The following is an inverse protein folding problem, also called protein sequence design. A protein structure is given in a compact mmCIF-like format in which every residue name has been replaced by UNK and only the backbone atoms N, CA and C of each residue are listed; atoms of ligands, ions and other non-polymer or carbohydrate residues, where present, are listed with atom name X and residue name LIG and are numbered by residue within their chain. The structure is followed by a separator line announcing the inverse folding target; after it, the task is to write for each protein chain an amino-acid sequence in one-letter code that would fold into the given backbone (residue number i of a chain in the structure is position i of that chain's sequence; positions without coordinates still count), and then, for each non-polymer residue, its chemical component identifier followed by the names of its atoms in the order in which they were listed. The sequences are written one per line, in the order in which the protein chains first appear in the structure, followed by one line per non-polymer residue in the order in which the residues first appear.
data_IF_273183749500
#
_entry.id   IF_273183749500
#
_cell.length_a   1.000
_cell.length_b   1.000
_cell.length_c   1.000
_cell.angle_alpha   90.00
_cell.angle_beta   90.00
_cell.angle_gamma   90.00
#
_symmetry.space_group_name_H-M   'P 1'
#
loop_
_entity.id
_entity.type
_entity.pdbx_description
1 polymer ?
#
# COMPACT_ATOMS: atom_id res chain seq x y z
N UNK A 1 -20.54 58.28 -16.52
CA UNK A 1 -20.72 57.85 -15.26
C UNK A 1 -19.88 56.45 -15.19
N UNK A 2 -20.09 56.22 -14.15
CA UNK A 2 -18.65 55.22 -14.18
C UNK A 2 -18.70 54.01 -13.37
N UNK A 3 -19.19 52.98 -14.18
CA UNK A 3 -19.49 51.61 -13.50
C UNK A 3 -18.33 50.39 -13.28
N UNK A 4 -17.99 50.88 -12.06
CA UNK A 4 -16.66 49.98 -11.07
C UNK A 4 -17.48 48.29 -11.00
N UNK A 5 -16.92 47.49 -11.64
CA UNK A 5 -17.18 46.29 -11.92
C UNK A 5 -16.46 45.75 -10.35
N UNK A 6 -17.07 45.04 -9.36
CA UNK A 6 -16.57 44.56 -8.37
C UNK A 6 -16.33 42.80 -8.18
N UNK A 7 -15.25 42.81 -8.78
CA UNK A 7 -15.18 41.17 -8.74
C UNK A 7 -14.89 40.77 -7.05
N UNK A 8 -15.37 39.49 -6.85
CA UNK A 8 -15.28 39.11 -5.81
C UNK A 8 -14.66 37.85 -6.03
N UNK A 9 -13.40 37.38 -5.13
CA UNK A 9 -12.84 36.54 -5.33
C UNK A 9 -13.41 35.54 -3.72
N UNK A 10 -13.93 34.75 -4.46
CA UNK A 10 -14.55 33.53 -3.22
C UNK A 10 -12.62 32.44 -3.16
N UNK A 11 -12.27 33.21 -2.39
CA UNK A 11 -11.41 32.42 -1.65
C UNK A 11 -11.81 31.04 -1.05
N UNK A 12 -11.57 29.81 -1.90
CA UNK A 12 -12.26 28.75 -1.44
C UNK A 12 -11.04 28.06 -0.62
N UNK A 13 -11.46 27.90 1.02
CA UNK A 13 -10.98 27.21 1.64
C UNK A 13 -10.89 25.72 1.43
N UNK A 14 -9.51 25.34 0.79
CA UNK A 14 -9.04 24.14 0.97
C UNK A 14 -8.91 23.94 2.16
N UNK A 15 -9.96 23.03 3.30
CA UNK A 15 -9.71 22.25 4.00
C UNK A 15 -8.17 21.29 3.82
N UNK A 16 -7.49 21.50 4.30
CA UNK A 16 -6.10 20.24 4.21
C UNK A 16 -6.37 19.52 5.14
N UNK A 17 -7.37 18.09 5.04
CA UNK A 17 -7.26 17.25 5.83
C UNK A 17 -6.28 16.99 5.53
N UNK A 18 -4.92 16.63 7.12
CA UNK A 18 -3.92 15.93 6.81
C UNK A 18 -4.35 14.10 6.63
N UNK A 19 -3.49 13.71 5.18
CA UNK A 19 -3.95 12.56 4.66
C UNK A 19 -2.91 11.82 6.06
N UNK A 20 -3.75 11.01 6.44
CA UNK A 20 -2.74 9.76 7.63
C UNK A 20 -2.52 8.92 6.99
N UNK A 21 -1.37 8.17 7.92
CA UNK A 21 -1.25 6.73 6.90
C UNK A 21 -2.97 5.88 6.79
N UNK A 22 -2.75 5.26 5.84
CA UNK A 22 -3.97 4.28 5.06
C UNK A 22 -3.30 3.05 6.39
N UNK A 23 -4.52 2.71 7.07
CA UNK A 23 -5.32 1.79 7.80
C UNK A 23 -6.50 0.41 7.61
N UNK A 24 -6.71 1.12 6.29
CA UNK A 24 -7.39 0.18 6.02
C UNK A 24 -7.78 -1.52 5.56
N UNK A 25 -6.19 -2.22 4.69
CA UNK A 25 -6.22 -2.92 4.88
C UNK A 25 -5.10 -3.79 5.67
N UNK A 26 -5.60 -4.61 6.44
CA UNK A 26 -4.76 -4.95 7.64
C UNK A 26 -4.35 -6.70 7.42
N UNK A 27 -2.93 -6.85 7.68
CA UNK A 27 -2.83 -8.17 7.21
C UNK A 27 -3.35 -9.46 7.70
N UNK A 28 -3.17 -9.97 6.86
CA UNK A 28 -4.00 -11.10 6.49
C UNK A 28 -3.92 -12.46 7.49
N UNK A 29 -2.11 -12.52 7.86
CA UNK A 29 -1.91 -13.46 9.49
C UNK A 29 -2.84 -13.26 10.64
N UNK A 30 -3.23 -11.40 10.45
CA UNK A 30 -3.86 -11.41 11.89
C UNK A 30 -5.65 -12.51 11.91
N UNK A 31 -6.23 -12.48 10.20
CA UNK A 31 -6.98 -13.58 10.45
C UNK A 31 -6.76 -15.17 10.33
N UNK A 32 -5.31 -15.40 10.17
CA UNK A 32 -5.01 -16.44 10.63
C UNK A 32 -4.68 -16.81 12.06
N UNK A 33 -4.19 -16.10 12.76
CA UNK A 33 -3.82 -15.95 14.17
C UNK A 33 -4.81 -15.98 15.12
N UNK A 34 -6.21 -15.15 15.00
CA UNK A 34 -7.38 -15.19 15.52
C UNK A 34 -7.92 -16.71 15.40
N UNK A 35 -7.98 -17.19 14.10
CA UNK A 35 -8.74 -18.54 13.94
C UNK A 35 -7.83 -19.56 14.21
N UNK A 36 -6.44 -19.58 14.41
CA UNK A 36 -5.94 -20.49 15.07
C UNK A 36 -5.48 -20.18 16.60
N UNK A 37 -6.03 -19.44 17.19
CA UNK A 37 -5.86 -19.01 18.21
C UNK A 37 -6.92 -17.77 18.95
N UNK A 38 -7.77 -18.23 19.25
CA UNK A 38 -9.02 -16.96 19.44
C UNK A 38 -8.68 -16.30 20.84
N UNK A 39 -7.36 -16.11 21.58
CA UNK A 39 -6.95 -15.80 22.63
C UNK A 39 -5.99 -14.79 22.02
N UNK A 40 -5.29 -14.91 20.81
CA UNK A 40 -4.99 -13.57 20.44
C UNK A 40 -5.76 -12.42 19.76
N UNK A 41 -7.19 -12.35 19.68
CA UNK A 41 -8.12 -11.53 19.98
C UNK A 41 -7.87 -10.17 20.21
N UNK A 42 -7.70 -9.60 21.56
CA UNK A 42 -7.28 -8.45 22.42
C UNK A 42 -6.02 -7.71 21.53
N UNK A 43 -5.15 -8.48 21.52
CA UNK A 43 -3.87 -8.00 20.68
C UNK A 43 -3.95 -7.86 19.41
N UNK A 44 -4.53 -8.74 18.79
CA UNK A 44 -4.94 -8.51 17.47
C UNK A 44 -5.37 -7.17 16.94
N UNK A 45 -6.60 -6.98 18.08
CA UNK A 45 -7.68 -5.74 18.14
C UNK A 45 -6.78 -4.06 18.48
N UNK A 46 -5.58 -4.76 19.06
CA UNK A 46 -4.91 -3.25 19.37
C UNK A 46 -3.84 -3.15 18.40
N UNK A 47 -3.46 -3.70 17.62
CA UNK A 47 -2.85 -4.03 16.38
C UNK A 47 -3.03 -3.39 15.67
N UNK A 48 -4.54 -3.52 15.07
CA UNK A 48 -5.21 -3.07 13.72
C UNK A 48 -6.11 -2.04 14.30
N UNK A 49 -5.70 -1.32 15.38
CA UNK A 49 -5.32 0.53 15.04
C UNK A 49 -4.68 1.11 14.47
N UNK A 50 -3.35 0.41 14.18
CA UNK A 50 -2.14 0.88 13.29
C UNK A 50 -1.98 0.72 12.53
N UNK A 51 -1.74 1.95 11.50
CA UNK A 51 -0.96 1.79 9.79
C UNK A 51 0.05 0.35 9.85
N UNK A 52 -0.49 -0.71 8.71
CA UNK A 52 0.72 -1.23 8.55
C UNK A 52 0.76 -1.60 7.09
N UNK A 53 2.22 -1.75 6.36
CA UNK A 53 2.74 -1.70 5.10
C UNK A 53 1.83 -2.32 4.68
N UNK A 54 1.12 -2.40 3.40
CA UNK A 54 1.11 -3.63 2.50
C UNK A 54 1.60 -4.09 1.57
N UNK A 55 2.15 -5.58 1.63
CA UNK A 55 2.94 -6.11 0.86
C UNK A 55 2.31 -6.44 -0.67
N UNK A 56 3.30 -5.87 -1.79
CA UNK A 56 2.99 -6.21 -2.88
C UNK A 56 4.15 -7.01 -3.02
N UNK A 57 3.97 -8.55 -3.37
CA UNK A 57 4.71 -9.60 -3.54
C UNK A 57 4.48 -10.14 -5.17
N UNK A 58 5.79 -10.74 -6.27
CA UNK A 58 4.79 -11.35 -6.39
C UNK A 58 4.63 -12.84 -6.95
N UNK A 59 4.51 -13.67 -4.94
CA UNK A 59 3.97 -14.92 -4.63
C UNK A 59 2.61 -14.83 -4.86
N UNK A 60 1.90 -16.12 -4.29
CA UNK A 60 0.39 -16.37 -4.63
C UNK A 60 -0.19 -15.22 -3.33
N UNK A 61 -0.99 -14.55 -3.67
CA UNK A 61 -1.22 -14.20 -2.31
C UNK A 61 -0.68 -12.84 -2.03
N UNK A 62 -0.20 -12.68 -2.75
CA UNK A 62 0.97 -11.25 -2.40
C UNK A 62 0.51 -10.13 -2.94
N UNK A 63 -0.54 -9.78 -3.28
CA UNK A 63 -1.26 -8.73 -4.34
C UNK A 63 -2.75 -8.29 -3.60
N UNK A 64 -2.96 -7.31 -2.99
CA UNK A 64 -3.80 -6.58 -2.93
C UNK A 64 -3.83 -5.39 -3.64
N UNK A 65 -3.06 -4.68 -3.96
CA UNK A 65 -3.44 -3.48 -4.65
C UNK A 65 -4.52 -2.67 -5.17
N UNK A 66 -5.39 -3.40 -5.69
CA UNK A 66 -6.81 -2.71 -5.98
C UNK A 66 -7.55 -2.27 -4.49
N UNK A 67 -7.69 -3.66 -3.96
CA UNK A 67 -8.20 -3.42 -2.39
C UNK A 67 -7.36 -2.29 -2.04
N UNK A 68 -6.33 -2.33 -1.73
CA UNK A 68 -5.65 -0.77 -0.94
C UNK A 68 -5.77 0.58 -2.00
N UNK A 69 -6.23 0.63 -2.97
CA UNK A 69 -6.41 1.64 -3.60
C UNK A 69 -8.01 1.87 -3.53
N UNK A 70 -8.76 1.00 -3.29
CA UNK A 70 -10.35 1.41 -3.10
C UNK A 70 -10.51 1.58 -1.68
N UNK A 71 -9.92 1.27 -1.09
CA UNK A 71 -10.09 0.95 0.71
C UNK A 71 -9.60 2.36 1.47
N UNK A 72 -8.00 2.75 0.96
CA UNK A 72 -7.77 3.66 1.62
C UNK A 72 -8.05 5.47 1.40
N UNK A 73 -9.12 5.56 0.13
CA UNK A 73 -9.31 6.85 0.36
C UNK A 73 -8.87 8.00 -0.24
N UNK A 74 -8.22 8.81 1.21
CA UNK A 74 -7.38 10.22 0.69
C UNK A 74 -6.36 9.60 1.42
N UNK A 75 -6.02 9.04 2.39
CA UNK A 75 -5.11 9.00 3.20
C UNK A 75 -4.12 7.70 2.24
N UNK A 76 -2.95 7.83 2.93
CA UNK A 76 -1.41 7.40 1.79
C UNK A 76 -0.98 6.14 2.48
N UNK A 77 -1.56 4.94 1.11
CA UNK A 77 -0.70 3.74 1.64
C UNK A 77 0.59 3.48 1.90
N UNK A 78 1.52 2.82 2.58
CA UNK A 78 2.66 1.96 1.91
C UNK A 78 2.65 1.09 1.56
N UNK A 79 3.04 1.08 0.45
CA UNK A 79 3.57 -0.57 -0.14
C UNK A 79 5.01 -0.84 0.06
N UNK A 80 4.85 -2.05 0.28
CA UNK A 80 6.20 -2.88 0.17
C UNK A 80 6.43 -3.81 -0.85
N UNK A 81 7.16 -3.11 -1.63
CA UNK A 81 7.63 -3.94 -2.84
C UNK A 81 8.59 -5.10 -2.97
N UNK A 82 8.37 -6.57 -2.90
CA UNK A 82 9.51 -7.61 -2.83
C UNK A 82 8.91 -8.25 -3.81
N UNK A 83 9.64 -8.21 -5.26
CA UNK A 83 9.53 -9.27 -6.06
C UNK A 83 10.47 -9.14 -6.82
N UNK A 84 11.80 -9.14 -6.38
CA UNK A 84 13.27 -9.30 -6.89
C UNK A 84 13.57 -10.98 -7.65
N UNK A 85 13.86 -11.30 -8.56
CA UNK A 85 14.52 -12.52 -8.83
C UNK A 85 15.94 -12.67 -7.58
N UNK A 86 15.98 -13.57 -7.22
CA UNK A 86 16.98 -14.01 -6.24
C UNK A 86 16.74 -13.46 -4.98
N UNK A 87 15.49 -13.23 -4.20
CA UNK A 87 15.41 -12.30 -2.94
C UNK A 87 15.97 -12.57 -2.18
N UNK A 88 16.90 -11.59 -0.83
CA UNK A 88 17.11 -11.88 0.43
C UNK A 88 18.99 -12.82 -0.27
N UNK A 89 19.91 -11.86 -1.32
CA UNK A 89 20.66 -12.41 -1.55
C UNK A 89 20.78 -14.27 -2.49
N UNK A 90 19.68 -14.92 -2.41
CA UNK A 90 19.05 -15.92 -3.06
C UNK A 90 19.52 -16.79 -1.69
N UNK A 91 19.81 -16.18 -0.68
CA UNK A 91 19.41 -17.01 1.13
C UNK A 91 17.77 -16.91 1.11
N UNK A 92 16.99 -16.48 0.43
CA UNK A 92 16.00 -15.94 0.85
C UNK A 92 14.90 -17.12 2.02
N UNK A 93 15.04 -18.11 1.80
CA UNK A 93 14.83 -19.23 3.06
C UNK A 93 13.19 -19.61 2.33
N UNK A 94 12.35 -18.48 3.51
CA UNK A 94 10.78 -19.20 3.68
C UNK A 94 9.75 -18.40 2.83
N UNK A 95 11.34 -16.58 2.31
CA UNK A 95 10.60 -15.55 1.34
C UNK A 95 10.97 -16.12 -0.29
N UNK A 96 11.74 -17.03 -0.51
CA UNK A 96 12.39 -17.43 -1.48
C UNK A 96 11.19 -18.33 -2.68
N UNK A 97 11.00 -17.80 -3.64
CA UNK A 97 10.02 -18.13 -4.92
C UNK A 97 9.47 -16.66 -5.47
N UNK A 98 8.14 -16.83 -6.46
CA UNK A 98 7.43 -16.17 -6.90
C UNK A 98 7.68 -16.27 -8.27
N UNK A 99 7.23 -15.27 -9.14
CA UNK A 99 6.55 -15.43 -10.28
C UNK A 99 7.78 -14.74 -11.70
N UNK A 100 8.09 -13.80 -10.64
CA UNK A 100 9.34 -13.07 -11.72
C UNK A 100 10.65 -13.62 -11.24
N UNK A 101 11.36 -14.02 -12.55
CA UNK A 101 12.76 -14.86 -12.97
C UNK A 101 13.72 -13.94 -13.37
N UNK A 102 13.19 -12.96 -13.77
CA UNK A 102 14.02 -12.28 -14.51
C UNK A 102 14.13 -10.67 -14.57
N UNK A 103 14.48 -9.63 -14.82
CA UNK A 103 14.33 -8.19 -15.09
C UNK A 103 13.41 -8.16 -15.60
N UNK A 104 13.43 -8.48 -16.93
CA UNK A 104 12.05 -8.07 -17.39
C UNK A 104 10.69 -8.66 -16.90
N UNK A 105 10.61 -9.59 -16.31
CA UNK A 105 9.34 -9.69 -16.14
C UNK A 105 9.02 -8.93 -14.54
N UNK A 106 9.55 -8.49 -13.87
CA UNK A 106 10.05 -7.97 -12.96
C UNK A 106 9.58 -6.57 -12.95
N UNK A 107 10.48 -5.88 -14.32
CA UNK A 107 10.33 -4.65 -14.52
C UNK A 107 8.50 -4.65 -15.60
N UNK A 108 8.18 -5.57 -16.03
CA UNK A 108 6.38 -5.82 -16.03
C UNK A 108 5.64 -5.85 -15.13
N UNK A 109 5.88 -6.10 -14.23
CA UNK A 109 5.00 -6.50 -12.79
C UNK A 109 5.25 -5.47 -12.03
N UNK A 110 6.01 -4.53 -12.65
CA UNK A 110 6.36 -3.07 -11.72
C UNK A 110 5.47 -2.10 -12.52
N UNK A 111 5.66 -2.15 -13.49
CA UNK A 111 4.25 -1.71 -14.52
C UNK A 111 3.17 -1.72 -13.79
N UNK A 112 3.02 -3.19 -13.81
CA UNK A 112 1.06 -3.66 -13.35
C UNK A 112 0.74 -2.20 -12.07
N UNK A 113 2.03 -2.13 -10.87
CA UNK A 113 1.84 -1.66 -9.99
C UNK A 113 1.93 -0.56 -9.84
N UNK A 114 2.44 0.38 -11.15
CA UNK A 114 2.19 1.56 -11.24
C UNK A 114 0.77 2.02 -12.03
N UNK A 115 0.71 1.38 -13.27
CA UNK A 115 -0.73 1.43 -13.66
C UNK A 115 -2.04 1.62 -12.54
N UNK A 116 -1.79 0.34 -11.77
CA UNK A 116 -2.91 0.54 -10.47
C UNK A 116 -2.89 1.24 -9.62
N UNK A 117 -2.21 2.12 -8.97
CA UNK A 117 -1.62 2.96 -8.42
C UNK A 117 -2.18 4.31 -8.81
N UNK A 118 -1.67 4.75 -10.51
CA UNK A 118 -2.08 6.04 -10.89
C UNK A 118 -1.71 7.01 -10.39
N UNK A 119 -1.74 8.06 -10.00
CA UNK A 119 -1.77 9.53 -9.41
C UNK A 119 -1.91 9.17 -8.02
N UNK A 120 -2.08 8.02 -7.05
CA UNK A 120 -2.45 8.65 -5.76
C UNK A 120 -0.92 8.47 -4.96
N UNK A 121 -1.02 9.23 -4.37
CA UNK A 121 0.18 9.82 -3.23
C UNK A 121 0.43 8.54 -2.46
N UNK A 122 1.65 8.09 -2.52
CA UNK A 122 1.91 6.53 -2.05
C UNK A 122 3.24 6.74 -1.39
N UNK A 123 3.73 6.35 -0.24
CA UNK A 123 5.08 5.84 -0.05
C UNK A 123 5.12 4.29 -0.02
N UNK A 124 6.22 4.33 -0.53
CA UNK A 124 7.31 2.99 -1.45
C UNK A 124 8.33 2.46 -0.50
N UNK A 125 8.56 1.28 0.08
CA UNK A 125 9.59 0.60 0.38
C UNK A 125 9.86 -0.29 -0.73
N UNK A 126 11.06 0.05 -1.12
CA UNK A 126 11.25 -0.85 -2.84
C UNK A 126 12.46 -1.91 -2.17
N UNK A 127 11.95 -3.02 -2.37
CA UNK A 127 13.16 -4.13 -2.42
C UNK A 127 13.61 -4.50 -1.06
N UNK A 128 12.97 -4.40 0.21
CA UNK A 128 14.06 -4.82 1.36
C UNK A 128 14.80 -6.14 1.44
N UNK A 129 15.83 -5.93 1.72
CA UNK A 129 17.10 -6.87 1.56
C UNK A 129 17.62 -7.44 -0.06
N UNK A 130 17.47 -6.64 -0.74
CA UNK A 130 18.15 -6.75 -1.82
C UNK A 130 19.45 -6.86 -2.24
#
# INVERSE_FOLDING_TARGET
MNLRAVLGFAAAMATSVSAGLCNAVQPYSYTIAVSSNAAFGPAINELKKHPVGSWYSDRAYGDQIDQLMSQCGNDVPVIVIYGLPNKDCGDGGYSNGGSNTNSADYTKWIQSLVNRVGQKEVIYVVEPDA
#
